data_IF_770956075058
#
_entry.id   IF_770956075058
#
_cell.length_a   1.000
_cell.length_b   1.000
_cell.length_c   1.000
_cell.angle_alpha   90.00
_cell.angle_beta   90.00
_cell.angle_gamma   90.00
#
_symmetry.space_group_name_H-M   'P 1'
#
loop_
_entity.id
_entity.type
_entity.pdbx_description
1 polymer ?
#
# COMPACT_ATOMS: atom_id res chain seq x y z
N UNK A 1 1.41 15.87 -0.63
CA UNK A 1 1.91 15.11 0.49
C UNK A 1 1.21 13.55 0.09
N UNK A 2 1.99 12.15 0.26
CA UNK A 2 1.61 11.41 0.04
C UNK A 2 0.94 10.28 0.99
N UNK A 3 -0.03 10.07 0.65
CA UNK A 3 -1.05 9.25 1.65
C UNK A 3 -0.46 7.65 0.80
N UNK A 4 -0.01 6.54 2.07
CA UNK A 4 0.13 5.04 1.60
C UNK A 4 -0.80 4.24 2.60
N UNK A 5 -1.91 4.35 2.13
CA UNK A 5 -2.76 3.46 2.81
C UNK A 5 -2.42 1.94 2.69
N UNK A 6 -1.89 0.97 3.63
CA UNK A 6 -1.69 -0.24 3.40
C UNK A 6 -1.97 -1.24 4.53
N UNK A 7 -2.09 -2.68 4.07
CA UNK A 7 -2.61 -3.64 5.26
C UNK A 7 -1.39 -4.94 4.78
N UNK A 8 -1.01 -5.56 5.49
CA UNK A 8 0.15 -6.58 5.51
C UNK A 8 -0.83 -8.16 5.65
N UNK A 9 -0.83 -8.88 4.36
CA UNK A 9 -1.11 -10.47 4.86
C UNK A 9 -0.09 -11.15 5.17
N UNK A 10 0.24 -12.45 6.26
CA UNK A 10 1.03 -12.90 6.55
C UNK A 10 0.53 -14.27 6.24
N UNK A 11 0.95 -15.41 5.70
CA UNK A 11 0.97 -16.61 5.33
C UNK A 11 2.31 -17.77 5.39
N UNK A 12 2.66 -18.32 6.08
CA UNK A 12 3.90 -19.15 6.59
C UNK A 12 2.99 -20.32 5.83
N UNK A 13 3.74 -21.16 4.81
CA UNK A 13 3.71 -22.42 3.92
C UNK A 13 5.29 -22.89 4.25
N UNK A 14 5.03 -24.32 5.37
CA UNK A 14 6.32 -25.47 5.59
C UNK A 14 7.33 -24.39 6.61
N UNK A 15 8.32 -23.93 5.93
CA UNK A 15 9.84 -23.15 5.99
C UNK A 15 10.07 -21.84 6.16
N UNK A 16 8.76 -21.51 5.40
CA UNK A 16 8.92 -20.05 4.69
C UNK A 16 7.70 -18.79 5.01
N UNK A 17 8.02 -17.95 5.24
CA UNK A 17 6.51 -16.84 5.77
C UNK A 17 6.64 -16.29 4.13
N UNK A 18 5.45 -15.89 3.49
CA UNK A 18 5.45 -15.27 2.48
C UNK A 18 4.40 -13.89 3.45
N UNK A 19 4.74 -12.56 2.94
CA UNK A 19 3.79 -11.66 3.12
C UNK A 19 3.73 -10.89 1.83
N UNK A 20 2.41 -10.71 2.09
CA UNK A 20 1.76 -9.06 0.95
C UNK A 20 1.49 -8.07 1.73
N UNK A 21 1.76 -7.05 1.02
CA UNK A 21 1.47 -5.82 1.50
C UNK A 21 0.39 -5.39 0.33
N UNK A 22 -0.81 -5.16 0.51
CA UNK A 22 -1.74 -4.55 -0.49
C UNK A 22 -1.33 -2.63 -0.05
N UNK A 23 -1.36 -2.11 -0.73
CA UNK A 23 -1.44 -1.01 -1.21
C UNK A 23 -2.30 -0.11 -1.92
N UNK A 24 -3.06 0.53 -0.97
CA UNK A 24 -4.01 1.44 -1.80
C UNK A 24 -3.21 2.29 -2.95
N UNK A 25 -3.62 2.40 -3.76
CA UNK A 25 -3.08 3.25 -4.90
C UNK A 25 -3.85 3.63 -6.14
N UNK A 26 -3.78 4.96 -6.86
CA UNK A 26 -4.76 5.90 -7.23
C UNK A 26 -4.53 5.34 -9.21
N UNK A 27 -4.81 5.68 -9.78
CA UNK A 27 -4.89 5.68 -11.51
C UNK A 27 -4.42 4.33 -11.75
N UNK A 28 -5.54 3.12 -11.54
CA UNK A 28 -5.09 2.33 -12.24
C UNK A 28 -4.11 1.21 -11.32
N UNK A 29 -3.86 1.76 -10.27
CA UNK A 29 -2.95 1.35 -9.10
C UNK A 29 -0.94 1.46 -9.82
N UNK A 30 -1.00 2.79 -10.69
CA UNK A 30 0.20 3.07 -11.08
C UNK A 30 0.88 4.24 -10.30
N UNK A 31 -0.14 4.99 -9.42
CA UNK A 31 0.12 6.00 -8.68
C UNK A 31 -0.11 5.81 -7.63
N UNK A 32 0.84 6.61 -6.23
CA UNK A 32 0.40 6.58 -4.81
C UNK A 32 -0.52 7.85 -4.91
N UNK A 33 -1.80 8.06 -3.65
CA UNK A 33 -2.52 8.58 -3.50
C UNK A 33 -1.83 10.12 -3.20
N UNK A 34 -1.62 10.96 -3.58
CA UNK A 34 -1.21 12.68 -3.26
C UNK A 34 -2.44 13.18 -3.09
N UNK A 35 -2.02 14.11 -1.81
CA UNK A 35 -2.99 15.19 -1.40
C UNK A 35 -2.56 16.63 -2.06
N UNK A 36 -3.98 17.61 -2.00
CA UNK A 36 -3.98 18.56 -2.57
C UNK A 36 -2.93 19.61 -1.57
N UNK A 37 -3.39 19.37 -0.29
CA UNK A 37 -2.38 20.04 0.45
C UNK A 37 -0.94 19.65 1.11
N UNK A 38 0.16 19.87 0.60
CA UNK A 38 1.69 20.17 0.96
C UNK A 38 1.92 20.10 2.50
N UNK A 39 0.92 20.49 3.18
CA UNK A 39 1.58 19.97 5.02
C UNK A 39 -0.23 19.91 5.49
N UNK A 40 -0.31 18.88 6.22
CA UNK A 40 -1.45 18.54 6.84
C UNK A 40 -1.15 17.78 8.44
N UNK A 41 -1.87 18.32 9.20
CA UNK A 41 -1.31 17.52 10.36
C UNK A 41 -2.36 16.46 10.17
N UNK A 42 -1.93 15.36 11.15
CA UNK A 42 -2.12 14.11 11.18
C UNK A 42 -3.71 14.24 11.70
N UNK A 43 -4.22 15.18 12.57
CA UNK A 43 -5.74 14.91 12.36
C UNK A 43 -6.78 15.55 11.51
N UNK A 44 -6.36 16.32 10.23
CA UNK A 44 -6.50 17.02 9.02
C UNK A 44 -6.88 15.59 8.39
N UNK A 45 -5.36 14.99 7.75
CA UNK A 45 -5.55 14.07 6.94
C UNK A 45 -6.35 12.93 7.20
N UNK A 46 -6.31 12.62 8.43
CA UNK A 46 -7.47 11.40 9.18
C UNK A 46 -9.04 11.73 8.81
N UNK A 47 -9.24 13.39 9.16
CA UNK A 47 -10.65 13.29 9.01
C UNK A 47 -11.28 14.04 7.89
N UNK A 48 -10.20 14.30 6.63
CA UNK A 48 -10.47 14.68 5.64
C UNK A 48 -9.73 13.61 4.58
N UNK A 49 -9.06 13.20 4.57
CA UNK A 49 -8.82 11.72 3.71
C UNK A 49 -9.20 10.60 4.18
N UNK A 50 -8.80 10.15 4.82
CA UNK A 50 -8.81 8.64 5.16
C UNK A 50 -10.26 8.36 5.61
N UNK A 51 -10.86 9.12 7.01
CA UNK A 51 -12.15 8.70 7.27
C UNK A 51 -13.58 8.20 6.50
N UNK A 52 -13.72 9.59 5.51
CA UNK A 52 -14.32 9.79 4.62
C UNK A 52 -14.50 9.07 3.35
N UNK A 53 -13.15 8.62 3.00
CA UNK A 53 -13.04 7.37 1.95
C UNK A 53 -13.18 6.25 2.73
N UNK A 54 -13.62 5.58 3.82
CA UNK A 54 -13.53 4.82 4.39
C UNK A 54 -12.68 4.25 5.03
N UNK A 55 -11.47 4.81 5.02
CA UNK A 55 -10.33 3.57 5.42
C UNK A 55 -10.25 4.43 6.95
N UNK A 56 -10.44 2.90 7.74
CA UNK A 56 -10.01 3.02 8.92
C UNK A 56 -8.96 2.48 9.43
N UNK A 57 -7.92 3.01 10.19
CA UNK A 57 -6.77 2.27 11.03
C UNK A 57 -5.88 3.47 11.73
N UNK A 58 -4.64 3.09 12.21
CA UNK A 58 -3.69 4.47 12.64
C UNK A 58 -2.64 4.53 11.59
N UNK A 59 -1.69 5.76 11.98
CA UNK A 59 -0.91 6.19 11.21
C UNK A 59 0.41 5.35 11.99
N UNK A 60 1.21 4.76 10.89
CA UNK A 60 2.15 4.18 11.57
C UNK A 60 3.88 4.85 11.51
N UNK A 61 3.80 5.81 10.48
CA UNK A 61 5.24 6.42 10.06
C UNK A 61 4.74 7.85 9.30
N UNK A 62 5.56 8.77 9.46
CA UNK A 62 5.60 9.88 8.59
C UNK A 62 7.22 10.32 8.23
N UNK A 63 7.41 10.10 6.92
CA UNK A 63 8.89 10.49 6.40
C UNK A 63 8.76 11.19 5.43
N UNK A 64 9.15 12.22 5.56
CA UNK A 64 9.77 13.27 4.51
C UNK A 64 8.05 13.89 4.49
N UNK A 65 7.44 13.69 2.82
CA UNK A 65 6.39 14.13 2.57
C UNK A 65 5.12 12.80 2.41
N UNK A 66 5.72 11.77 2.97
CA UNK A 66 5.05 10.40 2.98
C UNK A 66 4.68 9.70 4.27
N UNK A 67 3.22 9.47 4.43
CA UNK A 67 2.01 8.81 5.88
C UNK A 67 1.81 7.61 5.22
N UNK A 68 2.26 6.96 5.73
CA UNK A 68 2.49 5.34 6.19
C UNK A 68 0.96 5.17 7.13
N UNK A 69 -0.08 4.89 6.73
CA UNK A 69 -1.34 4.50 7.20
C UNK A 69 -1.76 3.56 7.55
N UNK A 70 -1.86 2.38 8.48
CA UNK A 70 -1.97 0.90 8.55
C UNK A 70 -3.16 1.04 8.39
N UNK A 71 -3.54 0.29 7.76
CA UNK A 71 -5.81 -0.23 7.78
C UNK A 71 -5.68 -1.71 8.53
N UNK A 72 -6.88 -0.90 9.73
CA UNK A 72 -7.64 -2.35 10.28
C UNK A 72 -8.63 -2.71 9.47
N UNK A 73 -8.18 -3.72 8.70
CA UNK A 73 -8.53 -4.69 7.86
C UNK A 73 -10.00 -5.12 8.39
N UNK A 74 -10.62 -5.65 9.50
CA UNK A 74 -11.89 -5.32 10.07
C UNK A 74 -12.56 -4.53 10.29
N UNK A 75 -11.95 -3.34 10.92
CA UNK A 75 -12.96 -1.85 10.57
C UNK A 75 -13.19 -1.10 9.34
N UNK A 76 -12.45 -1.50 8.37
CA UNK A 76 -12.63 -1.08 6.86
C UNK A 76 -13.38 -2.07 6.10
N UNK A 77 -14.24 -1.48 5.75
CA UNK A 77 -15.10 -2.23 4.59
C UNK A 77 -14.41 -2.43 3.13
N UNK A 78 -13.59 -3.55 3.31
CA UNK A 78 -12.57 -3.99 2.28
C UNK A 78 -13.00 -4.37 0.98
N UNK A 79 -14.63 -4.99 0.95
CA UNK A 79 -15.14 -4.77 -0.07
C UNK A 79 -15.64 -3.84 -0.95
N UNK A 80 -16.04 -2.51 -0.28
CA UNK A 80 -15.87 -1.03 -1.05
C UNK A 80 -14.89 -1.20 -2.03
N UNK A 81 -14.12 -1.71 -1.77
CA UNK A 81 -12.53 -1.16 -2.76
C UNK A 81 -12.10 -2.33 -3.55
N UNK A 82 -11.70 -2.02 -4.89
CA UNK A 82 -11.15 -2.94 -6.10
C UNK A 82 -9.76 -3.54 -6.17
N UNK A 83 -10.06 -4.21 -5.80
CA UNK A 83 -8.60 -4.67 -5.72
C UNK A 83 -7.83 -4.83 -7.49
N UNK A 84 -6.64 -4.96 -7.43
CA UNK A 84 -5.95 -5.45 -9.04
C UNK A 84 -6.28 -6.66 -9.48
N UNK A 85 -6.52 -7.93 -8.47
CA UNK A 85 -6.69 -9.48 -8.91
C UNK A 85 -8.10 -9.48 -9.45
N UNK A 86 -8.97 -8.47 -9.09
CA UNK A 86 -10.36 -8.40 -9.55
C UNK A 86 -10.08 -8.19 -10.94
N UNK A 87 -9.12 -7.94 -11.74
CA UNK A 87 -9.16 -7.11 -13.18
C UNK A 87 -8.30 -8.72 -13.99
N UNK A 88 -7.19 -8.85 -13.23
CA UNK A 88 -6.34 -10.00 -13.54
C UNK A 88 -6.36 -11.39 -14.07
N UNK A 89 -7.55 -11.77 -13.21
CA UNK A 89 -8.64 -13.15 -13.16
C UNK A 89 -9.34 -12.79 -13.89
N UNK A 90 -10.05 -11.69 -14.35
CA UNK A 90 -10.72 -11.47 -15.65
C UNK A 90 -9.99 -11.41 -17.24
N UNK A 91 -8.76 -11.27 -17.07
CA UNK A 91 -7.98 -10.47 -17.88
C UNK A 91 -8.63 -9.22 -18.80
N UNK A 92 -8.48 -8.71 -18.05
CA UNK A 92 -9.12 -7.11 -18.29
C UNK A 92 -8.43 -6.08 -17.97
N UNK A 93 -7.84 -4.99 -18.45
CA UNK A 93 -6.92 -3.62 -18.35
C UNK A 93 -7.30 -3.17 -17.33
N UNK A 94 -6.71 -2.74 -16.10
CA UNK A 94 -7.49 -1.79 -15.01
C UNK A 94 -7.95 -0.33 -15.59
N UNK A 95 -8.97 -0.17 -15.62
CA UNK A 95 -8.92 1.61 -16.07
C UNK A 95 -8.27 2.64 -15.18
N UNK A 96 -7.89 3.72 -15.59
CA UNK A 96 -6.89 4.50 -15.10
C UNK A 96 -7.40 5.56 -14.37
N UNK A 97 -8.98 5.38 -14.36
CA UNK A 97 -9.78 6.31 -13.56
C UNK A 97 -10.30 5.72 -12.14
N UNK A 98 -9.80 4.33 -11.47
CA UNK A 98 -10.03 3.85 -10.78
C UNK A 98 -8.76 3.79 -9.89
N UNK A 99 -9.10 3.61 -8.96
CA UNK A 99 -8.12 3.23 -7.46
C UNK A 99 -8.34 2.10 -7.19
N UNK A 100 -7.31 1.30 -6.60
CA UNK A 100 -7.38 -0.34 -6.47
C UNK A 100 -5.88 -0.49 -5.07
N UNK A 101 -6.93 -2.01 -4.54
CA UNK A 101 -5.61 -2.02 -3.95
C UNK A 101 -4.85 -2.79 -4.73
N UNK A 102 -3.24 -2.71 -4.70
CA UNK A 102 -2.59 -3.28 -5.40
C UNK A 102 -1.42 -4.26 -4.20
N UNK A 103 -1.43 -5.27 -5.00
CA UNK A 103 -0.45 -6.19 -3.99
C UNK A 103 1.18 -6.30 -4.45
N UNK A 104 1.84 -6.58 -3.49
CA UNK A 104 3.13 -6.22 -3.49
C UNK A 104 3.75 -7.37 -2.47
N UNK A 105 4.04 -8.24 -2.75
CA UNK A 105 4.74 -9.87 -2.35
C UNK A 105 6.13 -9.40 -2.22
N UNK A 106 6.75 -9.85 -0.92
CA UNK A 106 8.28 -10.45 -0.55
C UNK A 106 7.83 -11.80 0.45
N UNK A 107 9.14 -12.19 0.32
CA UNK A 107 9.48 -13.86 0.54
C UNK A 107 10.54 -13.40 1.67
N UNK A 108 10.66 -13.79 2.81
CA UNK A 108 11.39 -13.46 3.61
C UNK A 108 11.02 -14.04 5.57
N UNK A 109 11.68 -14.91 5.54
CA UNK A 109 11.49 -15.62 7.57
C UNK A 109 11.97 -14.30 8.31
N UNK A 110 12.57 -13.14 8.10
CA UNK A 110 12.90 -12.53 9.39
C UNK A 110 12.87 -11.02 9.38
N UNK A 111 12.13 -9.81 9.47
CA UNK A 111 12.20 -8.74 9.74
C UNK A 111 13.46 -8.04 9.94
N UNK A 112 13.54 -6.70 8.87
CA UNK A 112 15.16 -6.11 9.04
C UNK A 112 16.54 -7.03 9.11
N UNK A 113 16.06 -8.43 8.59
CA UNK A 113 17.61 -8.83 7.99
C UNK A 113 18.00 -8.93 6.55
N UNK A 114 19.05 -9.11 6.50
CA UNK A 114 18.89 -9.38 4.93
C UNK A 114 19.40 -10.52 4.38
N UNK A 115 18.30 -11.48 3.59
CA UNK A 115 18.35 -12.06 2.78
C UNK A 115 18.77 -12.34 1.38
N UNK A 116 18.70 -13.87 0.87
CA UNK A 116 19.51 -13.70 -0.14
C UNK A 116 18.48 -13.12 -1.17
N UNK A 117 17.36 -12.36 -1.23
CA UNK A 117 16.16 -11.99 -2.17
C UNK A 117 16.44 -10.14 -2.04
N UNK A 118 17.25 -9.55 -0.78
CA UNK A 118 17.66 -8.05 -0.14
C UNK A 118 17.04 -7.92 0.76
N UNK A 119 17.53 -6.53 1.25
CA UNK A 119 17.16 -6.10 2.82
C UNK A 119 15.85 -5.60 2.23
N UNK A 120 14.59 -6.54 3.29
CA UNK A 120 12.92 -5.41 4.26
C UNK A 120 13.01 -4.12 3.56
N UNK A 121 14.28 -3.34 3.86
CA UNK A 121 13.83 -2.24 3.18
C UNK A 121 14.73 -1.57 1.87
N UNK A 122 14.95 -2.87 1.61
CA UNK A 122 15.54 -2.19 0.08
C UNK A 122 14.78 -2.70 -0.30
N UNK A 123 13.76 -3.78 -0.23
CA UNK A 123 12.41 -4.41 -0.93
C UNK A 123 11.20 -2.83 -1.05
N UNK A 124 11.30 -2.39 0.31
CA UNK A 124 10.31 -1.33 0.30
C UNK A 124 11.07 0.15 -0.48
N UNK A 125 12.18 0.01 -0.69
CA UNK A 125 13.04 1.32 -1.58
C UNK A 125 13.24 0.54 -3.05
N UNK A 126 12.98 -0.70 -3.20
CA UNK A 126 12.75 -0.73 -4.80
C UNK A 126 11.24 -0.84 -5.05
N UNK A 127 10.33 -1.28 -4.51
CA UNK A 127 9.07 -1.40 -5.01
C UNK A 127 9.08 0.63 -5.57
N UNK A 128 9.67 1.09 -4.44
CA UNK A 128 9.32 2.88 -4.61
C UNK A 128 10.20 3.31 -6.01
N UNK A 129 11.80 2.98 -6.21
CA UNK A 129 12.37 3.34 -6.95
C UNK A 129 12.13 2.76 -8.07
N UNK A 130 11.59 1.80 -8.62
CA UNK A 130 11.43 1.10 -9.67
C UNK A 130 10.20 1.86 -10.47
N UNK A 131 9.37 2.40 -10.29
CA UNK A 131 8.37 3.41 -10.31
C UNK A 131 8.85 4.81 -10.61
N UNK A 132 9.73 5.04 -10.12
CA UNK A 132 10.32 6.64 -10.07
C UNK A 132 10.88 6.35 -11.44
N UNK A 133 11.90 5.48 -11.83
CA UNK A 133 12.33 4.95 -13.21
C UNK A 133 11.84 5.41 -14.21
N UNK A 134 10.61 5.49 -14.44
CA UNK A 134 9.32 5.31 -15.60
C UNK A 134 8.20 6.45 -15.25
N UNK A 135 9.17 7.42 -15.07
CA UNK A 135 8.31 9.09 -14.61
C UNK A 135 8.89 10.21 -15.08
#
# INVERSE_FOLDING_TARGET
>A
MFIIPYFIETKTVENFTLKKAWIFMTKGGTKFWETDEPSLTQKELVNLYLHPNGFYGKMKSVKENIVYFEIDSKATHMADFYTWTDFLEKGEPIPQNLDVWRPFLWLGDKEKEKDEWGWEVEVKQTIIQKFWSEV
#
